data_IF_641989835932
#
_entry.id   IF_641989835932
#
_cell.length_a   1.000
_cell.length_b   1.000
_cell.length_c   1.000
_cell.angle_alpha   90.00
_cell.angle_beta   90.00
_cell.angle_gamma   90.00
#
_symmetry.space_group_name_H-M   'P 1'
#
loop_
_entity.id
_entity.type
_entity.pdbx_description
1 polymer ?
#
# COMPACT_ATOMS: atom_id res chain seq x y z
N UNK A 1 13.90 7.74 6.99
CA UNK A 1 12.69 7.35 6.51
C UNK A 1 12.47 6.59 5.29
N UNK A 2 12.56 5.29 5.33
CA UNK A 2 13.16 4.09 4.49
C UNK A 2 12.06 3.65 3.73
N UNK A 3 12.37 3.69 2.60
CA UNK A 3 11.56 2.66 1.55
C UNK A 3 11.44 0.97 2.18
N UNK A 4 10.12 0.73 2.97
CA UNK A 4 10.28 -0.51 3.31
C UNK A 4 9.34 -1.14 1.90
N UNK A 5 10.04 -2.24 1.83
CA UNK A 5 9.32 -3.24 0.62
C UNK A 5 8.50 -4.27 1.34
N UNK A 6 7.14 -3.97 1.42
CA UNK A 6 6.32 -4.71 2.14
C UNK A 6 5.39 -5.52 1.44
N UNK A 7 5.92 -6.25 0.20
CA UNK A 7 5.62 -7.65 -0.81
C UNK A 7 6.44 -7.77 -1.43
N UNK A 8 6.72 -9.09 -1.21
CA UNK A 8 7.74 -9.97 -2.03
C UNK A 8 6.15 -11.66 -2.17
N UNK A 9 5.60 -11.17 -3.03
CA UNK A 9 4.60 -12.47 -3.16
C UNK A 9 4.57 -13.08 -4.45
N UNK A 10 4.25 -14.59 -5.13
CA UNK A 10 4.27 -15.13 -6.26
C UNK A 10 2.93 -14.79 -6.38
N UNK A 11 2.02 -14.19 -5.77
CA UNK A 11 0.29 -14.16 -6.10
C UNK A 11 0.14 -13.87 -7.20
N UNK A 12 -0.44 -14.75 -8.49
CA UNK A 12 -0.82 -13.86 -9.89
C UNK A 12 -1.56 -13.26 -10.25
N UNK A 13 -2.44 -12.57 -8.73
CA UNK A 13 -3.39 -11.69 -9.02
C UNK A 13 -3.76 -11.38 -7.51
N UNK A 14 -3.52 -9.64 -7.73
CA UNK A 14 -3.31 -8.90 -6.38
C UNK A 14 -4.14 -7.73 -6.71
N UNK A 15 -5.25 -7.10 -5.82
CA UNK A 15 -5.99 -6.28 -5.85
C UNK A 15 -5.54 -4.89 -4.81
N UNK A 16 -5.69 -3.84 -5.14
CA UNK A 16 -5.67 -2.40 -4.66
C UNK A 16 -6.11 -2.56 -2.95
N UNK A 17 -7.17 -3.07 -2.96
CA UNK A 17 -7.74 -3.37 -1.36
C UNK A 17 -6.58 -4.35 -0.70
N UNK A 18 -5.91 -5.63 -1.17
CA UNK A 18 -5.21 -6.35 -0.54
C UNK A 18 -4.46 -5.70 0.19
N UNK A 19 -3.71 -4.57 -1.30
CA UNK A 19 -2.32 -4.19 -0.96
C UNK A 19 -2.40 -3.26 0.36
N UNK A 20 -3.39 -2.54 0.29
CA UNK A 20 -3.64 -1.20 1.01
C UNK A 20 -3.54 -2.09 2.59
N UNK A 21 -4.77 -3.01 2.45
CA UNK A 21 -4.97 -3.63 3.93
C UNK A 21 -3.47 -4.28 4.26
N UNK A 22 -2.64 -5.13 3.70
CA UNK A 22 -1.52 -5.65 3.87
C UNK A 22 -0.42 -4.56 4.60
N UNK A 23 -0.54 -3.47 3.66
CA UNK A 23 0.74 -2.52 4.16
C UNK A 23 0.09 -1.71 4.98
N UNK A 24 -1.14 -1.30 5.41
CA UNK A 24 -1.77 -0.93 6.45
C UNK A 24 -1.32 -1.67 7.82
N UNK A 25 -1.90 -3.09 7.88
CA UNK A 25 -1.22 -3.93 8.93
C UNK A 25 0.18 -4.19 9.12
N UNK A 26 1.04 -4.08 8.28
CA UNK A 26 2.17 -4.05 8.36
C UNK A 26 3.22 -2.58 9.50
N UNK A 27 2.36 -1.70 8.79
CA UNK A 27 2.57 -0.40 9.61
C UNK A 27 2.23 0.07 10.74
N UNK A 28 0.85 -1.11 11.47
CA UNK A 28 0.08 -0.67 12.01
C UNK A 28 0.88 -1.72 13.39
N UNK A 29 0.75 -2.85 12.70
CA UNK A 29 2.37 -3.56 13.32
C UNK A 29 3.73 -3.06 13.98
N UNK A 30 3.85 -2.49 13.08
CA UNK A 30 5.17 -1.70 13.10
C UNK A 30 5.43 -0.37 14.02
N UNK A 31 4.17 -0.22 14.76
CA UNK A 31 3.66 0.99 15.73
C UNK A 31 4.33 2.28 14.46
N UNK A 32 4.10 2.12 13.30
CA UNK A 32 4.66 3.26 12.29
C UNK A 32 3.34 4.11 11.89
N UNK A 33 2.05 3.66 11.67
CA UNK A 33 0.94 3.91 11.20
C UNK A 33 -0.37 3.97 12.81
N UNK A 34 -0.92 5.25 12.48
CA UNK A 34 -1.50 5.45 13.91
C UNK A 34 -1.07 5.31 15.08
N UNK A 35 -0.08 5.49 15.29
CA UNK A 35 0.98 5.83 16.45
C UNK A 35 1.37 6.84 16.89
N UNK A 36 1.45 7.63 17.87
CA UNK A 36 1.13 8.96 17.80
C UNK A 36 0.95 10.24 17.11
N UNK A 37 -0.30 10.10 16.97
CA UNK A 37 -0.72 11.06 15.83
C UNK A 37 -0.25 10.95 14.30
N UNK A 38 0.81 9.37 14.50
CA UNK A 38 1.32 9.49 12.62
C UNK A 38 0.12 8.48 12.07
N UNK A 39 -0.93 9.77 11.25
CA UNK A 39 -2.62 9.50 10.70
C UNK A 39 -1.86 9.96 9.30
N UNK A 40 -1.15 10.86 9.06
CA UNK A 40 -0.86 11.18 7.77
C UNK A 40 0.22 10.26 6.96
N UNK A 41 -0.15 10.46 5.34
CA UNK A 41 1.24 9.42 4.34
C UNK A 41 0.39 8.99 3.27
N UNK A 42 1.00 8.69 2.65
CA UNK A 42 0.72 8.01 1.15
C UNK A 42 1.58 7.17 1.07
N UNK A 43 0.37 5.53 0.80
CA UNK A 43 1.45 4.51 -0.04
C UNK A 43 1.24 4.52 -1.60
N UNK A 44 2.17 4.20 -2.06
CA UNK A 44 3.04 4.35 -3.87
C UNK A 44 3.01 3.38 -4.02
N UNK A 45 2.43 2.81 -4.91
CA UNK A 45 2.68 1.41 -6.02
C UNK A 45 2.63 1.46 -7.02
N UNK A 46 3.97 1.17 -7.37
CA UNK A 46 4.57 1.70 -8.64
C UNK A 46 5.36 0.09 -9.16
N UNK A 47 5.00 0.06 -10.85
CA UNK A 47 5.59 -0.68 -11.61
C UNK A 47 4.43 -1.66 -11.61
N UNK A 48 4.78 -2.87 -12.03
CA UNK A 48 3.28 -3.76 -12.64
C UNK A 48 2.83 -3.12 -13.64
N UNK A 49 2.82 -1.92 -14.88
CA UNK A 49 1.73 -1.55 -15.67
C UNK A 49 1.14 -0.58 -15.44
N UNK A 50 0.70 -0.43 -14.48
CA UNK A 50 0.24 1.04 -13.55
C UNK A 50 0.45 1.26 -12.22
N UNK A 51 0.44 2.73 -12.24
CA UNK A 51 1.09 3.38 -10.99
C UNK A 51 -0.18 3.67 -10.07
N UNK A 52 -0.51 3.61 -8.75
CA UNK A 52 -1.15 3.91 -7.89
C UNK A 52 -0.69 4.86 -6.68
N UNK A 53 -1.44 5.51 -6.28
CA UNK A 53 -1.10 6.52 -5.21
C UNK A 53 -2.70 6.49 -4.29
N UNK A 54 -2.53 5.62 -2.63
CA UNK A 54 -3.64 5.93 -1.59
C UNK A 54 -2.86 6.41 -0.85
N UNK A 55 -4.28 7.65 -0.05
CA UNK A 55 -3.76 8.73 1.35
C UNK A 55 -4.20 7.28 2.62
N UNK A 56 -2.86 7.63 2.80
CA UNK A 56 -3.27 6.57 4.55
C UNK A 56 -4.19 7.69 5.24
N UNK A 57 -4.42 8.31 5.55
CA UNK A 57 -5.43 9.76 6.42
C UNK A 57 -6.61 9.24 6.06
N UNK A 58 -6.91 8.62 5.01
CA UNK A 58 -8.18 8.13 4.41
C UNK A 58 -8.52 6.80 4.46
N UNK A 59 -9.67 5.96 4.48
CA UNK A 59 -10.35 4.76 4.54
C UNK A 59 -9.80 5.03 2.25
N UNK A 60 -9.45 4.03 2.07
CA UNK A 60 -9.15 3.28 0.71
C UNK A 60 -10.61 3.81 -0.42
N UNK A 61 -10.72 4.36 -1.42
CA UNK A 61 -12.05 4.64 -1.81
C UNK A 61 -12.52 3.60 -2.56
N UNK A 62 -13.91 3.67 -2.67
CA UNK A 62 -14.64 1.93 -2.76
C UNK A 62 -14.14 1.50 -3.95
N UNK A 63 -14.20 2.76 -5.23
CA UNK A 63 -14.16 2.24 -6.79
C UNK A 63 -12.60 1.57 -6.80
N UNK A 64 -11.66 1.98 -6.00
CA UNK A 64 -10.43 1.27 -6.07
C UNK A 64 -10.02 -0.31 -5.36
N UNK A 65 -11.24 -0.07 -4.65
CA UNK A 65 -11.13 -1.91 -3.51
C UNK A 65 -11.35 -3.22 -5.32
N UNK A 66 -11.47 -2.80 -6.06
CA UNK A 66 -12.16 -3.94 -6.70
C UNK A 66 -10.69 -3.46 -8.01
N UNK A 67 -10.15 -2.76 -8.25
CA UNK A 67 -8.77 -2.78 -9.28
C UNK A 67 -7.74 -3.45 -9.15
N UNK A 68 -7.67 -4.40 -9.98
CA UNK A 68 -6.38 -5.59 -10.21
C UNK A 68 -5.40 -4.78 -10.54
N UNK A 69 -4.00 -5.17 -10.23
CA UNK A 69 -2.87 -5.10 -10.64
C UNK A 69 -2.72 -5.97 -11.92
N UNK A 70 -2.05 -5.11 -12.48
CA UNK A 70 -1.88 -5.88 -13.71
C UNK A 70 -0.82 -6.78 -13.51
N UNK A 71 0.69 -6.78 -13.67
CA UNK A 71 1.33 -7.75 -12.63
C UNK A 71 2.05 -7.28 -11.96
N UNK A 72 1.44 -8.04 -10.90
CA UNK A 72 1.75 -8.10 -9.20
C UNK A 72 2.94 -8.11 -8.87
N UNK A 73 3.68 -9.54 -9.58
CA UNK A 73 5.05 -9.49 -9.20
C UNK A 73 6.24 -8.78 -9.35
N UNK A 74 5.98 -7.73 -10.42
CA UNK A 74 6.62 -6.62 -10.66
C UNK A 74 6.81 -5.18 -9.93
N UNK A 75 5.28 -5.11 -8.89
CA UNK A 75 4.84 -3.75 -8.12
C UNK A 75 6.59 -3.59 -7.23
N UNK A 76 6.22 -2.28 -6.99
CA UNK A 76 7.40 -1.76 -5.30
C UNK A 76 5.93 -1.15 -4.60
N UNK A 77 6.09 -1.44 -3.90
CA UNK A 77 5.12 -1.03 -2.59
C UNK A 77 6.13 -0.02 -1.52
N UNK A 78 5.91 1.36 -1.67
CA UNK A 78 6.84 2.21 -0.77
C UNK A 78 5.84 3.26 -0.32
N UNK A 79 6.24 3.41 1.14
CA UNK A 79 5.32 4.34 2.10
C UNK A 79 5.98 5.59 2.73
N UNK A 80 5.64 6.37 2.42
CA UNK A 80 5.75 7.88 2.64
C UNK A 80 4.96 8.41 4.13
N UNK A 81 5.58 8.58 4.91
CA UNK A 81 4.47 9.06 6.37
C UNK A 81 4.86 10.27 6.89
N UNK A 82 4.27 10.91 6.86
CA UNK A 82 4.28 12.68 7.35
C UNK A 82 4.43 12.91 8.94
#
# INVERSE_FOLDING_TARGET
IGAHKMYQGNKPILTLKEIDFRAREALIKNKILYHENRNKGKLKITGGGNDYTIDLSKRLHSDLANVYVKNPQKITVEVLID
#
